data_IF_308861075416
#
_entry.id   IF_308861075416
#
_cell.length_a   1.000
_cell.length_b   1.000
_cell.length_c   1.000
_cell.angle_alpha   90.00
_cell.angle_beta   90.00
_cell.angle_gamma   90.00
#
_symmetry.space_group_name_H-M   'P 1'
#
loop_
_entity.id
_entity.type
_entity.pdbx_description
1 polymer ?
#
# COMPACT_ATOMS: atom_id res chain seq x y z
N UNK A 1 -8.13 -23.93 2.03
CA UNK A 1 -7.42 -22.72 2.33
C UNK A 1 -7.72 -22.97 4.12
N UNK A 2 -6.71 -22.75 4.55
CA UNK A 2 -5.74 -22.48 6.00
C UNK A 2 -6.76 -21.21 6.25
N UNK A 3 -7.31 -20.90 7.22
CA UNK A 3 -8.05 -19.64 8.20
C UNK A 3 -7.00 -18.46 7.88
N UNK A 4 -7.35 -17.22 7.30
CA UNK A 4 -6.22 -16.21 7.44
C UNK A 4 -6.28 -15.19 8.80
N UNK A 5 -4.83 -15.33 8.88
CA UNK A 5 -4.69 -14.70 10.02
C UNK A 5 -4.70 -12.95 9.73
N UNK A 6 -6.12 -12.39 10.40
CA UNK A 6 -6.45 -11.37 10.82
C UNK A 6 -5.35 -10.01 11.99
N UNK A 7 -5.20 -9.27 11.67
CA UNK A 7 -4.94 -8.21 12.28
C UNK A 7 -5.95 -7.69 13.05
N UNK A 8 -6.22 -7.56 14.75
CA UNK A 8 -7.07 -7.72 15.83
C UNK A 8 -6.78 -6.04 15.71
N UNK A 9 -7.44 -5.08 15.33
CA UNK A 9 -7.71 -3.51 15.14
C UNK A 9 -8.69 -3.48 16.55
N UNK A 10 -7.86 -3.25 18.11
CA UNK A 10 -9.06 -2.95 19.20
C UNK A 10 -9.78 -1.80 18.94
N UNK A 11 -10.75 -1.62 18.35
CA UNK A 11 -11.76 -0.05 18.61
C UNK A 11 -13.05 -0.50 18.26
N UNK A 12 -13.88 0.23 19.18
CA UNK A 12 -15.34 -0.27 18.81
C UNK A 12 -15.89 0.00 18.03
N UNK A 13 -15.51 0.87 17.11
CA UNK A 13 -16.63 1.37 16.11
C UNK A 13 -15.26 0.46 14.41
N UNK A 14 -16.47 0.53 13.80
CA UNK A 14 -16.00 -0.42 12.77
C UNK A 14 -14.89 0.87 11.61
N UNK A 15 -13.52 0.47 11.34
CA UNK A 15 -12.44 1.66 10.41
C UNK A 15 -12.66 1.49 8.89
N UNK A 16 -13.30 0.45 8.89
CA UNK A 16 -12.90 -0.04 7.57
C UNK A 16 -11.30 -0.39 6.92
N UNK A 17 -10.60 -0.22 7.93
CA UNK A 17 -9.30 -0.74 7.54
C UNK A 17 -9.03 -2.14 8.35
N UNK A 18 -8.64 -2.96 7.56
CA UNK A 18 -8.20 -4.13 8.18
C UNK A 18 -6.78 -4.62 7.80
N UNK A 19 -5.91 -5.55 8.62
CA UNK A 19 -5.06 -6.16 8.00
C UNK A 19 -5.08 -7.66 8.14
N UNK A 20 -4.53 -8.32 7.58
CA UNK A 20 -3.92 -9.44 7.29
C UNK A 20 -2.49 -9.99 7.13
N UNK A 21 -2.05 -10.99 7.99
CA UNK A 21 -0.49 -11.03 7.68
C UNK A 21 -0.21 -12.90 6.80
N UNK A 22 0.30 -12.18 5.97
CA UNK A 22 0.86 -12.90 5.04
C UNK A 22 1.64 -14.50 5.57
N UNK A 23 1.76 -15.51 5.22
CA UNK A 23 2.74 -16.31 5.73
C UNK A 23 4.25 -16.38 5.17
N UNK A 24 5.01 -16.75 6.04
CA UNK A 24 6.76 -16.54 5.89
C UNK A 24 7.08 -17.01 4.46
N UNK A 25 6.13 -18.15 3.82
CA UNK A 25 6.47 -18.66 2.58
C UNK A 25 6.12 -17.70 0.83
N UNK A 26 5.25 -17.13 1.87
CA UNK A 26 4.80 -15.94 0.63
C UNK A 26 5.87 -14.65 1.05
N UNK A 27 6.19 -14.18 2.10
CA UNK A 27 6.88 -13.03 2.41
C UNK A 27 7.80 -12.95 2.24
N UNK A 28 8.93 -13.40 2.48
CA UNK A 28 10.35 -13.83 2.73
C UNK A 28 10.35 -13.90 1.04
N UNK A 29 10.58 -14.65 0.37
CA UNK A 29 11.03 -14.76 -1.18
C UNK A 29 10.44 -12.99 -1.69
N UNK A 30 8.88 -12.33 -1.41
CA UNK A 30 9.07 -11.72 -1.94
C UNK A 30 9.89 -10.57 -1.60
N UNK A 31 10.03 -10.19 -0.02
CA UNK A 31 11.24 -9.05 0.28
C UNK A 31 12.58 -9.44 -0.44
N UNK A 32 12.69 -10.44 -0.50
CA UNK A 32 14.15 -10.72 -0.53
C UNK A 32 14.29 -10.54 -2.63
N UNK A 33 13.02 -10.38 -3.27
CA UNK A 33 13.28 -10.04 -4.97
C UNK A 33 13.04 -8.68 -4.87
N UNK A 34 12.35 -7.63 -3.56
CA UNK A 34 12.58 -6.58 -3.45
C UNK A 34 13.52 -5.86 -3.41
N UNK A 35 14.04 -6.32 -2.75
CA UNK A 35 15.76 -6.02 -2.66
C UNK A 35 16.69 -5.96 -2.96
N UNK A 36 16.27 -6.67 -4.67
CA UNK A 36 17.21 -7.01 -5.58
C UNK A 36 17.07 -5.18 -6.86
N UNK A 37 15.66 -5.32 -6.59
CA UNK A 37 15.33 -4.02 -7.45
C UNK A 37 16.12 -2.57 -7.60
N UNK A 38 16.67 -2.20 -9.13
CA UNK A 38 17.05 -1.04 -8.60
C UNK A 38 16.47 -0.13 -8.05
N UNK A 39 16.36 0.96 -6.63
CA UNK A 39 15.78 1.73 -6.20
C UNK A 39 16.26 3.24 -6.75
N UNK A 40 14.75 4.02 -7.30
CA UNK A 40 15.53 5.13 -7.66
C UNK A 40 15.22 6.38 -6.57
N UNK A 41 15.64 7.48 -6.84
CA UNK A 41 15.44 9.03 -5.76
C UNK A 41 13.70 9.00 -6.30
N UNK A 42 12.75 9.39 -5.71
CA UNK A 42 11.66 9.78 -5.76
C UNK A 42 11.89 11.03 -6.05
N UNK A 43 10.32 11.09 -7.46
CA UNK A 43 10.33 12.21 -8.09
C UNK A 43 9.08 13.36 -7.23
N UNK A 44 8.85 14.57 -6.45
CA UNK A 44 7.56 15.43 -6.52
C UNK A 44 7.82 16.41 -7.19
N UNK A 45 6.37 16.62 -7.70
CA UNK A 45 5.77 17.88 -8.63
C UNK A 45 5.78 19.11 -7.19
N UNK A 46 6.27 20.14 -7.41
CA UNK A 46 6.32 21.04 -6.66
C UNK A 46 4.82 21.74 -6.88
N UNK A 47 3.85 21.22 -6.05
CA UNK A 47 2.29 21.99 -6.63
C UNK A 47 2.34 23.11 -6.92
N UNK A 48 3.29 24.18 -6.29
CA UNK A 48 3.33 25.84 -6.07
C UNK A 48 3.96 26.07 -7.34
N UNK A 49 5.21 25.84 -7.55
CA UNK A 49 6.12 26.12 -9.41
C UNK A 49 5.76 25.42 -10.32
N UNK A 50 5.29 24.04 -10.39
CA UNK A 50 5.30 23.14 -11.47
C UNK A 50 6.58 22.07 -11.63
N UNK A 51 7.88 23.01 -10.99
CA UNK A 51 8.77 21.98 -11.04
C UNK A 51 8.79 20.70 -10.25
N UNK A 52 9.43 19.93 -11.09
CA UNK A 52 9.82 18.47 -10.85
C UNK A 52 11.22 18.64 -9.60
N UNK A 53 11.35 18.57 -8.35
CA UNK A 53 12.26 18.31 -7.60
C UNK A 53 12.92 17.06 -7.78
N UNK A 54 13.78 16.20 -8.49
CA UNK A 54 14.64 15.00 -8.69
C UNK A 54 15.61 15.32 -7.72
N UNK A 55 15.79 14.03 -6.64
CA UNK A 55 16.51 14.40 -5.43
C UNK A 55 17.17 13.18 -6.04
N UNK A 56 18.80 13.24 -5.42
CA UNK A 56 19.56 12.00 -4.96
C UNK A 56 19.11 11.04 -4.15
N UNK A 57 17.99 10.89 -3.87
CA UNK A 57 17.50 9.55 -3.11
C UNK A 57 16.19 9.77 -2.51
N UNK A 58 15.92 11.40 -2.08
CA UNK A 58 14.79 11.30 -1.09
C UNK A 58 14.44 12.92 -1.43
N UNK A 59 12.91 12.92 -1.18
CA UNK A 59 12.28 14.00 -1.29
C UNK A 59 11.93 14.76 -0.30
N UNK A 60 11.79 15.93 -0.41
CA UNK A 60 11.84 17.18 0.35
C UNK A 60 10.53 17.93 1.06
N UNK A 61 9.43 17.24 0.44
CA UNK A 61 8.16 18.16 0.70
C UNK A 61 7.03 17.10 2.09
N UNK A 62 7.09 16.02 0.97
CA UNK A 62 5.80 15.62 1.83
C UNK A 62 6.37 14.08 2.06
N UNK A 63 7.24 13.61 1.02
CA UNK A 63 7.40 12.22 1.10
C UNK A 63 8.86 12.31 0.68
N UNK A 64 9.15 11.14 1.50
CA UNK A 64 11.38 11.08 1.81
C UNK A 64 11.48 9.75 1.92
N UNK A 65 11.25 9.08 0.19
CA UNK A 65 11.70 7.99 0.25
C UNK A 65 12.30 7.42 -0.82
N UNK A 66 13.09 6.11 -0.97
CA UNK A 66 13.77 5.40 -2.49
C UNK A 66 12.40 4.83 -3.64
N UNK A 67 12.49 4.39 -4.17
CA UNK A 67 11.35 3.76 -4.58
C UNK A 67 11.54 2.99 -6.17
N UNK A 68 10.75 1.71 -6.58
CA UNK A 68 11.05 1.25 -7.79
C UNK A 68 9.52 0.75 -8.29
N UNK A 69 8.76 1.76 -9.14
CA UNK A 69 7.44 0.51 -9.92
C UNK A 69 7.49 0.23 -10.14
N UNK A 70 6.30 -0.81 -10.00
CA UNK A 70 6.49 -2.39 -10.53
C UNK A 70 5.48 -2.58 -11.56
N UNK A 71 5.65 -3.04 -12.85
CA UNK A 71 4.48 -3.47 -13.67
C UNK A 71 4.30 -4.50 -13.78
N UNK A 72 3.52 -4.96 -12.54
CA UNK A 72 3.55 -6.89 -12.16
C UNK A 72 2.91 -7.69 -13.57
N UNK A 73 1.88 -7.03 -14.71
CA UNK A 73 1.76 -7.92 -15.54
C UNK A 73 2.54 -8.34 -16.46
N UNK A 74 3.62 -7.64 -16.52
CA UNK A 74 5.02 -8.27 -17.08
C UNK A 74 5.65 -9.34 -16.30
N UNK A 75 5.56 -9.51 -15.11
CA UNK A 75 5.99 -9.88 -14.02
C UNK A 75 6.17 -11.47 -14.18
N UNK A 76 7.16 -12.48 -14.13
CA UNK A 76 6.96 -13.97 -14.19
C UNK A 76 7.51 -14.34 -12.83
N UNK A 77 8.03 -13.36 -11.59
CA UNK A 77 9.18 -13.90 -10.56
C UNK A 77 8.00 -14.61 -9.57
N UNK A 78 8.06 -15.91 -9.48
CA UNK A 78 7.18 -16.93 -8.64
C UNK A 78 6.86 -16.07 -7.56
N UNK A 79 7.47 -15.82 -6.63
CA UNK A 79 7.35 -14.74 -5.64
C UNK A 79 6.54 -13.47 -5.56
N UNK A 80 6.44 -12.78 -6.70
CA UNK A 80 5.40 -11.80 -7.02
C UNK A 80 3.86 -12.72 -6.88
N UNK A 81 3.91 -13.64 -8.03
CA UNK A 81 2.64 -13.93 -8.68
C UNK A 81 2.34 -14.96 -7.22
N UNK A 82 2.75 -15.46 -6.55
CA UNK A 82 2.48 -16.11 -5.01
C UNK A 82 1.90 -15.21 -4.16
N UNK A 83 2.89 -13.90 -3.89
CA UNK A 83 1.93 -12.88 -3.48
C UNK A 83 1.05 -12.25 -3.76
N UNK A 84 0.33 -12.40 -5.22
CA UNK A 84 -0.69 -11.80 -5.90
C UNK A 84 -1.49 -12.58 -5.80
N UNK A 85 -1.43 -13.52 -5.48
CA UNK A 85 -2.68 -15.07 -5.10
C UNK A 85 -3.33 -14.33 -4.02
N UNK A 86 -1.77 -14.81 -2.99
CA UNK A 86 -2.39 -14.19 -1.48
C UNK A 86 -3.37 -13.25 -1.61
N UNK A 87 -2.74 -12.13 -2.21
CA UNK A 87 -3.33 -10.82 -1.77
C UNK A 87 -4.88 -10.67 -2.42
N UNK A 88 -5.24 -11.17 -3.28
CA UNK A 88 -6.59 -11.92 -3.83
C UNK A 88 -7.43 -12.41 -2.93
N UNK A 89 -6.87 -13.23 -2.38
CA UNK A 89 -7.34 -14.33 -1.26
C UNK A 89 -7.37 -13.21 -0.18
N UNK A 90 -6.98 -12.38 0.52
CA UNK A 90 -6.80 -11.41 1.50
C UNK A 90 -8.03 -10.23 0.89
N UNK A 91 -7.95 -9.89 -0.13
CA UNK A 91 -9.08 -9.18 -0.43
C UNK A 91 -10.48 -9.85 -0.63
N UNK A 92 -10.70 -10.96 -0.55
CA UNK A 92 -12.16 -11.98 -0.59
C UNK A 92 -12.50 -12.06 0.79
N UNK A 93 -11.82 -12.39 1.82
CA UNK A 93 -11.73 -11.97 3.13
C UNK A 93 -12.10 -10.98 3.54
N UNK A 94 -11.35 -9.50 2.93
CA UNK A 94 -11.97 -7.90 3.13
C UNK A 94 -13.42 -7.95 2.97
N UNK A 95 -13.69 -8.51 1.74
CA UNK A 95 -15.36 -8.53 0.56
C UNK A 95 -16.57 -9.12 1.51
N UNK A 96 -15.92 -10.39 2.10
CA UNK A 96 -16.75 -10.82 2.87
C UNK A 96 -17.43 -9.91 3.96
N UNK A 97 -16.26 -9.31 4.87
CA UNK A 97 -16.83 -8.11 5.77
C UNK A 97 -17.83 -6.93 5.63
N UNK A 98 -17.38 -7.01 4.43
CA UNK A 98 -17.66 -5.56 4.08
C UNK A 98 -18.95 -6.40 2.33
N UNK A 99 -19.51 -6.59 2.34
CA UNK A 99 -20.49 -7.73 1.05
C UNK A 99 -20.92 -7.02 -0.20
N UNK A 100 -21.07 -5.29 0.17
CA UNK A 100 -21.69 -4.39 -0.46
C UNK A 100 -20.70 -3.96 -1.36
N UNK A 101 -19.22 -4.33 -1.20
CA UNK A 101 -18.71 -4.08 -2.14
C UNK A 101 -18.92 -5.01 -3.56
N UNK A 102 -19.27 -6.01 -3.67
CA UNK A 102 -20.12 -7.10 -4.54
C UNK A 102 -21.13 -6.35 -5.32
N UNK A 103 -21.99 -5.51 -4.52
CA UNK A 103 -23.14 -4.91 -5.64
C UNK A 103 -22.70 -3.59 -6.38
N UNK A 104 -21.25 -3.18 -5.83
CA UNK A 104 -20.80 -1.99 -6.68
C UNK A 104 -20.31 -1.95 -8.46
N UNK A 105 -19.76 -0.85 -8.66
CA UNK A 105 -18.60 -1.20 -9.91
C UNK A 105 -17.89 -2.26 -9.65
N UNK A 106 -17.20 -3.23 -10.98
CA UNK A 106 -16.21 -4.01 -10.47
C UNK A 106 -15.15 -3.39 -10.85
N UNK A 107 -14.26 -3.87 -9.90
CA UNK A 107 -12.47 -3.18 -9.74
C UNK A 107 -11.72 -4.48 -9.89
N UNK A 108 -10.33 -4.29 -9.41
CA UNK A 108 -9.38 -4.47 -9.99
C UNK A 108 -8.25 -4.21 -9.47
N UNK A 109 -7.11 -4.97 -9.37
CA UNK A 109 -5.70 -4.17 -8.85
C UNK A 109 -5.23 -3.70 -9.96
N UNK A 110 -4.61 -2.41 -9.53
CA UNK A 110 -4.20 -1.37 -10.54
C UNK A 110 -2.84 -2.64 -11.35
N UNK A 111 -2.29 -2.04 -12.25
CA UNK A 111 -1.26 -3.01 -13.18
C UNK A 111 -0.21 -2.79 -12.72
N UNK A 112 -0.06 -1.35 -11.70
CA UNK A 112 1.08 -0.73 -11.40
C UNK A 112 0.80 -0.88 -9.53
N UNK A 113 2.23 -1.05 -9.07
CA UNK A 113 2.19 -0.55 -7.10
C UNK A 113 3.85 -0.34 -7.25
N UNK A 114 3.81 -0.09 -5.90
CA UNK A 114 5.21 0.79 -5.58
C UNK A 114 5.82 -0.09 -4.60
N UNK A 115 7.11 -0.62 -5.13
CA UNK A 115 8.02 -0.77 -3.63
C UNK A 115 9.09 0.39 -2.82
N UNK A 116 8.81 0.70 -1.68
CA UNK A 116 9.03 1.66 -1.12
C UNK A 116 10.25 1.18 0.23
N UNK A 117 11.11 2.39 0.16
CA UNK A 117 12.22 2.32 1.32
C UNK A 117 12.12 3.74 1.73
N UNK A 118 11.76 3.69 3.01
CA UNK A 118 12.24 4.97 3.72
C UNK A 118 13.58 4.91 4.52
N UNK A 119 14.18 5.83 4.55
CA UNK A 119 15.46 5.82 5.28
C UNK A 119 14.92 5.81 6.58
N UNK A 120 15.88 5.79 7.54
CA UNK A 120 15.70 6.47 9.33
C UNK A 120 15.33 7.68 9.42
N UNK A 121 14.27 7.95 9.83
CA UNK A 121 13.78 9.38 10.30
C UNK A 121 13.03 10.00 9.10
N UNK A 122 12.79 9.29 8.07
CA UNK A 122 12.14 9.87 6.78
C UNK A 122 10.82 9.11 6.93
N UNK A 123 10.13 9.67 6.29
CA UNK A 123 8.20 8.89 6.24
C UNK A 123 7.81 9.55 4.60
N UNK A 124 6.87 9.39 4.24
CA UNK A 124 5.50 10.27 4.16
C UNK A 124 4.57 10.90 5.04
N UNK A 125 5.27 12.21 5.39
CA UNK A 125 5.07 12.78 6.74
C UNK A 125 3.19 13.79 6.09
N UNK A 126 3.40 14.79 4.85
CA UNK A 126 1.92 15.17 4.43
C UNK A 126 0.40 14.13 4.36
N UNK A 127 -0.03 14.86 5.08
CA UNK A 127 -1.44 14.12 5.33
C UNK A 127 -2.36 13.82 3.52
N UNK A 128 -2.63 12.70 3.45
CA UNK A 128 -3.03 12.90 2.11
C UNK A 128 -4.00 11.36 2.03
N UNK A 129 -4.94 11.58 1.11
CA UNK A 129 -5.81 10.18 0.48
C UNK A 129 -4.99 9.88 -0.83
N UNK A 130 -6.02 9.14 -1.18
CA UNK A 130 -5.21 8.38 -2.86
C UNK A 130 -6.58 8.45 -4.07
N UNK A 131 -7.36 9.50 -3.53
CA UNK A 131 -8.60 9.56 -4.23
C UNK A 131 -8.77 11.09 -3.96
N UNK A 132 -7.72 12.41 -4.23
CA UNK A 132 -8.09 13.59 -4.49
C UNK A 132 -7.97 14.45 -5.39
N UNK A 133 -7.50 13.40 -6.68
CA UNK A 133 -8.16 14.23 -7.84
C UNK A 133 -8.94 13.73 -8.72
N UNK A 134 -9.01 14.69 -9.59
CA UNK A 134 -10.07 14.07 -10.89
C UNK A 134 -9.01 12.66 -11.45
N UNK A 135 -7.83 12.54 -11.76
CA UNK A 135 -6.99 11.48 -11.77
C UNK A 135 -6.97 10.12 -11.48
N UNK A 136 -7.40 10.12 -9.96
CA UNK A 136 -7.43 9.76 -8.91
C UNK A 136 -8.59 8.93 -8.93
N UNK A 137 -9.52 9.17 -9.38
CA UNK A 137 -11.29 9.21 -8.78
C UNK A 137 -11.88 7.66 -8.69
N UNK A 138 -11.09 7.03 -9.63
CA UNK A 138 -11.42 5.74 -10.60
C UNK A 138 -10.60 4.58 -8.86
N UNK A 139 -9.95 5.20 -8.13
CA UNK A 139 -9.01 4.71 -7.13
C UNK A 139 -10.39 4.00 -6.37
N UNK A 140 -10.61 2.94 -5.82
CA UNK A 140 -11.40 2.36 -4.80
C UNK A 140 -11.22 2.04 -3.55
N UNK A 141 -10.04 0.78 -3.35
CA UNK A 141 -9.16 0.47 -2.34
C UNK A 141 -7.60 0.65 -2.17
N UNK A 142 -7.36 1.25 -1.38
CA UNK A 142 -5.16 1.05 -1.06
C UNK A 142 -5.22 -0.39 -0.05
N UNK A 143 -4.00 -1.02 -0.78
CA UNK A 143 -3.22 -1.85 -0.02
C UNK A 143 -2.45 -1.33 0.49
N UNK A 144 -1.58 -2.02 1.30
CA UNK A 144 -0.20 -1.93 1.64
C UNK A 144 0.18 -2.50 2.43
N UNK A 145 1.67 -3.31 2.37
CA UNK A 145 2.21 -4.58 2.68
C UNK A 145 3.50 -3.87 3.09
N UNK A 146 3.80 -4.16 4.79
CA UNK A 146 4.82 -3.82 5.59
C UNK A 146 6.12 -5.16 5.23
N UNK A 147 6.75 -5.00 4.74
CA UNK A 147 8.03 -6.06 4.68
C UNK A 147 9.23 -6.06 5.26
N UNK A 148 9.06 -5.18 6.38
CA UNK A 148 9.64 -5.29 8.04
C UNK A 148 8.82 -4.83 9.07
N UNK A 149 9.39 -5.02 10.55
CA UNK A 149 9.19 -4.71 11.57
C UNK A 149 9.53 -3.46 11.74
N UNK A 150 9.29 -2.28 12.22
CA UNK A 150 9.68 -1.09 13.21
C UNK A 150 9.27 -0.98 14.28
N UNK A 151 10.11 -0.75 15.47
CA UNK A 151 10.21 -1.42 16.69
C UNK A 151 9.90 0.44 17.40
N UNK A 152 10.01 1.47 16.43
CA UNK A 152 10.28 3.05 17.50
C UNK A 152 9.61 3.83 16.09
N UNK A 153 8.37 3.47 15.96
CA UNK A 153 7.68 4.19 14.66
C UNK A 153 7.58 3.79 13.66
N UNK A 154 7.33 4.59 12.40
CA UNK A 154 7.10 4.23 11.51
C UNK A 154 5.73 4.10 10.76
N UNK A 155 4.78 4.15 12.00
CA UNK A 155 3.45 4.10 12.17
C UNK A 155 2.68 4.50 10.61
N UNK A 156 1.74 3.69 10.42
CA UNK A 156 0.76 4.51 9.16
C UNK A 156 -0.45 5.13 10.04
N UNK A 157 -0.56 6.76 10.19
CA UNK A 157 -1.48 6.98 11.24
C UNK A 157 -2.92 7.32 10.39
N UNK A 158 -3.63 7.34 10.47
CA UNK A 158 -5.27 7.42 9.99
C UNK A 158 -5.75 8.56 10.84
N UNK A 159 -5.93 9.84 10.31
CA UNK A 159 -6.30 11.13 10.63
C UNK A 159 -7.62 11.23 11.70
N UNK A 160 -8.57 10.56 11.17
CA UNK A 160 -10.23 10.60 11.14
C UNK A 160 -10.60 9.57 12.49
N UNK A 161 -10.20 8.50 11.82
CA UNK A 161 -9.53 7.37 12.93
C UNK A 161 -9.39 7.18 14.16
N UNK A 162 -8.33 8.52 14.40
CA UNK A 162 -7.44 8.20 15.41
C UNK A 162 -6.87 7.18 15.95
N UNK A 163 -6.30 6.90 14.44
CA UNK A 163 -5.68 4.94 14.64
C UNK A 163 -4.38 5.31 14.30
N UNK A 164 -3.19 4.60 15.06
CA UNK A 164 -2.04 4.20 14.05
C UNK A 164 -1.37 2.84 13.86
N UNK A 165 -1.08 2.67 13.01
CA UNK A 165 -1.09 1.19 12.48
C UNK A 165 0.51 0.58 12.64
N UNK A 166 0.74 -0.29 13.59
CA UNK A 166 2.46 -0.32 14.01
C UNK A 166 2.66 -1.48 12.28
N UNK A 167 3.99 -0.82 11.85
CA UNK A 167 4.68 -1.51 10.83
C UNK A 167 4.91 -3.41 11.19
N UNK A 168 4.61 -4.14 11.18
CA UNK A 168 5.10 -5.63 10.66
C UNK A 168 5.29 -6.00 9.66
N UNK A 169 6.68 -7.12 9.78
CA UNK A 169 6.65 -8.04 8.34
C UNK A 169 5.32 -9.27 7.81
N UNK A 170 5.18 -8.43 6.95
CA UNK A 170 3.92 -9.33 6.03
C UNK A 170 2.58 -9.19 6.82
N UNK A 171 2.08 -7.40 7.37
CA UNK A 171 0.91 -7.19 7.81
C UNK A 171 0.77 -6.49 6.16
N UNK A 172 -0.07 -6.92 5.65
CA UNK A 172 -1.06 -6.41 4.67
C UNK A 172 -2.43 -5.57 5.35
N UNK A 173 -2.41 -4.35 4.47
CA UNK A 173 -3.53 -3.58 5.04
C UNK A 173 -4.24 -3.04 3.93
N UNK A 174 -5.84 -3.15 4.09
CA UNK A 174 -6.83 -2.48 2.93
C UNK A 174 -7.41 -1.98 3.78
N UNK A 175 -7.95 -0.44 3.15
CA UNK A 175 -8.68 0.96 3.57
C UNK A 175 -9.38 1.07 2.40
N UNK A 176 -10.38 2.10 2.84
CA UNK A 176 -10.82 3.02 1.53
C UNK A 176 -10.03 4.17 0.75
N UNK A 177 -9.86 4.65 -0.07
CA UNK A 177 -9.03 5.60 -0.85
C UNK A 177 -9.66 6.93 -0.49
N UNK A 178 -10.85 7.12 -0.37
CA UNK A 178 -11.35 8.69 0.16
C UNK A 178 -10.65 9.39 1.04
N UNK A 179 -10.91 10.79 1.41
CA UNK A 179 -10.64 11.74 2.34
C UNK A 179 -11.17 11.39 3.60
N UNK A 180 -11.98 10.24 3.45
CA UNK A 180 -12.35 9.60 5.12
C UNK A 180 -11.14 9.21 5.95
N UNK A 181 -10.15 8.59 4.59
CA UNK A 181 -9.26 7.62 5.62
C UNK A 181 -8.05 8.21 5.10
N UNK A 182 -8.09 10.11 5.14
CA UNK A 182 -6.70 10.91 5.50
C UNK A 182 -5.41 9.98 6.14
N UNK A 183 -4.50 9.68 5.53
CA UNK A 183 -3.39 8.77 6.20
C UNK A 183 -2.12 9.74 6.25
N UNK A 184 -1.05 9.70 6.78
CA UNK A 184 0.21 9.80 6.65
C UNK A 184 1.25 8.63 7.20
N UNK A 185 2.61 8.62 6.42
CA UNK A 185 3.47 7.55 7.40
C UNK A 185 4.07 8.18 7.92
N UNK A 186 5.04 7.83 9.53
CA UNK A 186 5.61 8.37 10.56
C UNK A 186 6.86 7.99 10.13
N UNK A 187 7.93 8.74 10.60
CA UNK A 187 8.98 8.34 10.71
C UNK A 187 9.46 7.23 11.76
N UNK A 188 10.69 6.46 11.59
CA UNK A 188 10.91 5.36 12.45
C UNK A 188 12.38 5.48 12.33
N UNK A 189 13.02 5.96 13.70
CA UNK A 189 14.20 6.43 13.98
C UNK A 189 15.72 5.39 14.28
N UNK A 190 15.02 3.96 13.55
CA UNK A 190 16.28 2.97 14.23
C UNK A 190 16.51 2.22 13.03
N UNK A 191 14.70 2.54 12.52
CA UNK A 191 14.97 0.85 11.34
C UNK A 191 14.45 1.81 10.40
N UNK A 192 14.75 1.32 8.97
CA UNK A 192 14.77 1.80 8.04
C UNK A 192 12.84 0.91 7.69
N UNK A 193 12.26 1.60 7.34
CA UNK A 193 10.69 1.14 6.54
C UNK A 193 10.92 0.67 5.33
N UNK A 194 10.55 -0.44 4.99
CA UNK A 194 10.06 -1.33 3.42
C UNK A 194 8.99 -1.50 3.45
N UNK A 195 7.80 -1.23 2.36
CA UNK A 195 6.52 -1.20 2.13
C UNK A 195 6.66 -1.54 0.58
N UNK A 196 5.69 -2.43 0.50
CA UNK A 196 4.91 -2.51 -0.79
C UNK A 196 3.39 -1.82 -1.02
N UNK A 197 2.91 -1.13 -2.08
CA UNK A 197 1.61 -0.08 -2.31
C UNK A 197 0.95 0.14 -3.65
N UNK A 198 0.05 0.05 -3.41
CA UNK A 198 -0.85 -0.31 -4.77
C UNK A 198 -2.30 0.21 -4.56
N UNK A 199 -3.18 0.26 -5.89
CA UNK A 199 -4.23 -0.01 -5.73
C UNK A 199 -5.43 -0.79 -6.19
N UNK A 200 -6.95 -0.95 -5.79
CA UNK A 200 -7.26 -1.38 -7.12
C UNK A 200 -8.51 -0.50 -7.18
N UNK A 201 -8.79 -0.31 -8.22
CA UNK A 201 -9.55 0.95 -9.29
C UNK A 201 -11.14 0.18 -10.00
N UNK A 202 -11.73 1.07 -9.91
CA UNK A 202 -13.06 0.58 -10.89
C UNK A 202 -12.47 0.49 -12.00
N UNK A 203 -13.35 -0.30 -12.88
CA UNK A 203 -12.67 -0.39 -14.42
C UNK A 203 -13.78 0.02 -14.93
N UNK A 204 -13.83 0.64 -16.40
CA UNK A 204 -15.31 0.89 -17.30
C UNK A 204 -15.77 0.08 -17.84
N UNK A 205 -17.39 0.33 -17.80
CA UNK A 205 -18.07 -1.12 -18.57
C UNK A 205 -17.56 -1.41 -19.75
N UNK A 206 -17.51 -2.79 -19.72
CA UNK A 206 -16.43 -3.90 -20.99
C UNK A 206 -15.53 -3.96 -21.01
N UNK A 207 -14.53 -3.24 -19.78
CA UNK A 207 -12.89 -3.97 -19.67
C UNK A 207 -13.33 -5.33 -19.02
N UNK A 208 -12.20 -6.28 -19.82
CA UNK A 208 -11.68 -7.43 -18.60
C UNK A 208 -11.46 -7.21 -17.56
N UNK A 209 -11.47 -8.23 -16.51
CA UNK A 209 -11.33 -8.36 -15.23
C UNK A 209 -9.66 -8.93 -15.31
N UNK A 210 -9.46 -9.28 -16.06
CA UNK A 210 -7.67 -10.31 -16.55
C UNK A 210 -6.82 -9.42 -16.78
N UNK A 211 -5.46 -8.77 -16.84
CA UNK A 211 -4.66 -8.49 -17.36
C UNK A 211 -4.85 -9.26 -18.42
N UNK A 212 -4.71 -9.13 -19.98
CA UNK A 212 -4.58 -10.00 -20.60
C UNK A 212 -2.87 -10.13 -21.50
#
# INVERSE_FOLDING_TARGET
>A
MSDIKQHEINKEDDLFIKGYYAPDDVIDPLIQWCRTLPLQGGSSMNTSTGEIDVWDGVMNTHKECYEHGIFWPTIREPSVLNFLDWCQFALENYIDEYPMLREGGKFKMDPDFNYQKYPKGHAYNGWHCERGSIESTHRMLVWMMYLNDCEDGGETGFLYQKYNMTPEKGLLLFWPSDFTHTHRGMPSFKTEKEILTGWYSYIMAGESLKWD
#
